data_IF_688112491375
#
_entry.id   IF_688112491375
#
_cell.length_a   1.000
_cell.length_b   1.000
_cell.length_c   1.000
_cell.angle_alpha   90.00
_cell.angle_beta   90.00
_cell.angle_gamma   90.00
#
_symmetry.space_group_name_H-M   'P 1'
#
loop_
_entity.id
_entity.type
_entity.pdbx_description
1 polymer ?
#
# COMPACT_ATOMS: atom_id res chain seq x y z
N UNK A 1 -35.29 -13.52 26.68
CA UNK A 1 -34.06 -13.60 26.69
C UNK A 1 -33.04 -14.08 25.25
N UNK A 2 -33.20 -13.07 24.33
CA UNK A 2 -32.52 -12.78 23.12
C UNK A 2 -30.90 -13.26 22.74
N UNK A 3 -31.09 -14.13 21.71
CA UNK A 3 -29.53 -14.84 21.23
C UNK A 3 -30.15 -14.65 19.52
N UNK A 4 -30.04 -13.35 19.18
CA UNK A 4 -30.44 -13.49 17.93
C UNK A 4 -28.73 -13.69 17.00
N UNK A 5 -28.30 -14.53 16.33
CA UNK A 5 -27.28 -15.27 15.43
C UNK A 5 -27.66 -14.29 14.19
N UNK A 6 -27.12 -13.24 14.22
CA UNK A 6 -26.65 -12.81 12.73
C UNK A 6 -25.07 -13.22 12.07
N UNK A 7 -26.09 -14.10 11.11
CA UNK A 7 -25.32 -14.37 9.98
C UNK A 7 -25.29 -13.47 8.82
N UNK A 8 -24.06 -12.80 8.52
CA UNK A 8 -23.71 -11.95 7.87
C UNK A 8 -23.47 -12.88 6.63
N UNK A 9 -24.35 -13.01 5.92
CA UNK A 9 -23.99 -13.73 4.35
C UNK A 9 -23.11 -12.54 3.69
N UNK A 10 -21.84 -12.88 3.43
CA UNK A 10 -20.96 -11.75 2.06
C UNK A 10 -21.66 -12.31 0.72
N UNK A 11 -22.54 -11.55 0.29
CA UNK A 11 -23.07 -11.77 -1.23
C UNK A 11 -22.11 -11.38 -1.79
N UNK A 12 -21.21 -12.05 -2.57
CA UNK A 12 -20.23 -12.18 -3.38
C UNK A 12 -21.01 -11.81 -5.05
N UNK A 13 -21.44 -10.73 -5.18
CA UNK A 13 -21.48 -10.76 -6.56
C UNK A 13 -20.60 -11.02 -7.54
N UNK A 14 -21.03 -12.08 -8.26
CA UNK A 14 -20.60 -12.79 -9.51
C UNK A 14 -21.26 -11.89 -10.61
N UNK A 15 -20.95 -10.66 -10.98
CA UNK A 15 -20.71 -9.94 -12.29
C UNK A 15 -21.03 -11.03 -13.41
N UNK A 16 -22.16 -10.83 -14.27
CA UNK A 16 -22.13 -11.29 -15.43
C UNK A 16 -21.57 -11.18 -16.90
N UNK A 17 -20.99 -12.11 -16.83
CA UNK A 17 -20.19 -11.13 -18.71
C UNK A 17 -21.48 -11.06 -19.00
N UNK A 18 -21.38 -9.60 -19.54
CA UNK A 18 -21.81 -9.05 -20.83
C UNK A 18 -21.20 -8.71 -21.81
N UNK A 19 -21.64 -9.63 -23.22
CA UNK A 19 -20.90 -9.39 -24.54
C UNK A 19 -21.69 -7.98 -25.06
N UNK A 20 -20.61 -7.12 -24.70
CA UNK A 20 -21.24 -5.70 -25.53
C UNK A 20 -20.46 -5.93 -27.32
N UNK A 21 -21.66 -6.30 -27.71
CA UNK A 21 -21.44 -6.06 -29.24
C UNK A 21 -21.83 -4.45 -29.60
N UNK A 22 -20.57 -4.21 -30.25
CA UNK A 22 -21.11 -2.67 -30.97
C UNK A 22 -22.77 -2.25 -30.66
N UNK A 23 -22.87 -0.87 -30.31
CA UNK A 23 -23.03 0.21 -30.74
C UNK A 23 -23.12 1.66 -30.81
N UNK A 24 -21.80 2.06 -31.58
CA UNK A 24 -21.36 3.35 -31.36
C UNK A 24 -22.03 4.25 -32.20
N UNK A 25 -23.25 5.00 -31.68
CA UNK A 25 -24.26 6.03 -31.62
C UNK A 25 -24.89 6.58 -31.08
N UNK A 26 -24.39 7.96 -30.60
CA UNK A 26 -25.20 8.98 -29.47
C UNK A 26 -24.59 9.13 -28.57
N UNK A 27 -23.19 9.88 -28.66
CA UNK A 27 -22.25 10.58 -27.90
C UNK A 27 -22.16 11.85 -28.29
N UNK A 28 -23.34 12.29 -29.83
CA UNK A 28 -22.98 14.03 -29.84
C UNK A 28 -23.82 14.84 -29.08
N UNK A 29 -23.24 15.03 -28.18
CA UNK A 29 -23.72 16.85 -27.37
C UNK A 29 -23.05 16.37 -25.87
N UNK A 30 -21.49 15.98 -25.52
CA UNK A 30 -21.43 16.72 -23.97
C UNK A 30 -20.19 17.90 -24.29
N UNK A 31 -20.39 18.69 -23.77
CA UNK A 31 -20.13 20.07 -24.02
C UNK A 31 -18.46 20.36 -23.92
N UNK A 32 -18.31 20.64 -24.99
CA UNK A 32 -16.78 21.48 -25.49
C UNK A 32 -15.88 21.38 -24.51
N UNK A 33 -15.74 21.66 -23.43
CA UNK A 33 -14.89 22.39 -22.21
C UNK A 33 -14.18 21.11 -21.69
N UNK A 34 -13.81 20.16 -22.31
CA UNK A 34 -12.99 18.99 -21.54
C UNK A 34 -11.88 18.17 -22.64
N UNK A 35 -11.68 19.15 -23.34
CA UNK A 35 -10.61 18.33 -24.65
C UNK A 35 -9.40 19.15 -24.27
N UNK A 36 -8.99 18.73 -22.99
CA UNK A 36 -7.57 19.06 -22.86
C UNK A 36 -6.57 18.53 -23.27
N UNK A 37 -5.70 18.53 -24.65
CA UNK A 37 -5.32 18.41 -25.23
C UNK A 37 -3.92 17.24 -24.95
N UNK A 38 -3.85 16.37 -24.65
CA UNK A 38 -2.68 15.56 -24.07
C UNK A 38 -1.34 16.06 -24.75
N UNK A 39 -0.77 17.08 -24.08
CA UNK A 39 0.64 17.69 -24.90
C UNK A 39 1.64 16.42 -24.17
N UNK A 40 2.29 15.92 -25.59
CA UNK A 40 3.27 14.97 -25.14
C UNK A 40 4.84 15.13 -24.05
N UNK A 41 3.91 16.04 -23.44
CA UNK A 41 5.15 15.94 -22.20
C UNK A 41 5.71 15.42 -20.66
N UNK A 42 4.81 14.53 -20.87
CA UNK A 42 5.20 12.99 -20.10
C UNK A 42 6.31 12.81 -20.32
N UNK A 43 7.10 12.40 -21.52
CA UNK A 43 7.92 11.72 -22.35
C UNK A 43 9.24 12.23 -22.68
N UNK A 44 9.78 13.62 -22.52
CA UNK A 44 10.60 14.17 -22.72
C UNK A 44 11.73 14.09 -21.73
N UNK A 45 12.74 12.95 -21.27
CA UNK A 45 14.20 13.21 -21.56
C UNK A 45 14.68 11.64 -21.26
N UNK A 46 14.78 11.33 -21.96
CA UNK A 46 15.62 9.91 -22.50
C UNK A 46 16.90 10.43 -23.26
N UNK A 47 17.69 9.45 -22.22
CA UNK A 47 19.70 9.46 -22.45
C UNK A 47 20.28 10.20 -21.60
N UNK A 48 21.32 9.93 -20.95
CA UNK A 48 22.11 10.21 -20.15
C UNK A 48 22.23 10.96 -18.82
N UNK A 49 22.08 9.93 -17.36
CA UNK A 49 22.05 10.34 -15.92
C UNK A 49 20.61 10.26 -15.34
N UNK A 50 20.55 8.85 -14.56
CA UNK A 50 19.03 8.73 -14.20
C UNK A 50 18.58 9.76 -13.04
N UNK A 51 17.77 10.88 -13.79
CA UNK A 51 17.23 11.74 -12.53
C UNK A 51 15.86 11.34 -12.32
N UNK A 52 15.92 11.27 -11.28
CA UNK A 52 14.63 11.52 -10.25
C UNK A 52 14.17 12.50 -10.13
N UNK A 53 12.83 12.00 -10.95
CA UNK A 53 11.77 13.67 -10.64
C UNK A 53 11.08 13.31 -9.35
N UNK A 54 11.14 12.26 -9.00
CA UNK A 54 9.77 12.48 -7.74
C UNK A 54 10.41 12.36 -6.32
N UNK A 55 10.42 13.53 -5.64
CA UNK A 55 11.47 13.41 -4.52
C UNK A 55 11.39 11.81 -3.44
N UNK A 56 12.63 11.64 -2.83
CA UNK A 56 12.30 10.50 -1.58
C UNK A 56 11.76 10.70 -0.24
N UNK A 57 10.51 10.85 -0.86
CA UNK A 57 9.65 11.71 0.62
C UNK A 57 8.54 10.33 0.83
N UNK A 58 8.44 9.50 1.90
CA UNK A 58 7.73 8.33 2.29
C UNK A 58 5.97 9.31 3.00
N UNK A 59 5.13 8.94 2.80
CA UNK A 59 4.12 9.29 3.36
C UNK A 59 3.10 8.26 4.19
N UNK A 60 3.00 8.07 5.12
CA UNK A 60 1.86 6.89 5.46
C UNK A 60 0.12 8.23 6.25
N UNK A 61 -0.73 7.66 6.05
CA UNK A 61 -1.91 8.28 6.64
C UNK A 61 -2.67 7.63 7.64
N UNK A 62 -2.78 7.90 9.19
CA UNK A 62 -3.20 7.61 10.40
C UNK A 62 -4.49 8.16 10.67
N UNK A 63 -5.59 8.00 10.28
CA UNK A 63 -6.52 8.50 10.66
C UNK A 63 -7.20 7.90 12.29
N UNK A 64 -7.74 8.47 12.40
CA UNK A 64 -8.61 8.06 14.13
C UNK A 64 -8.07 8.11 15.34
N UNK A 65 -8.50 7.36 16.31
CA UNK A 65 -7.81 6.80 17.89
C UNK A 65 -6.98 5.60 17.85
N UNK A 66 -6.78 4.47 16.79
CA UNK A 66 -6.51 3.61 17.33
C UNK A 66 -4.78 3.77 17.34
N UNK A 67 -4.43 3.07 18.48
CA UNK A 67 -2.87 3.27 18.39
C UNK A 67 -2.23 2.67 17.27
N UNK A 68 -0.61 2.74 17.22
CA UNK A 68 0.13 1.97 16.57
C UNK A 68 0.04 0.20 16.55
N UNK A 69 -0.48 0.27 15.46
CA UNK A 69 -0.37 -1.46 15.09
C UNK A 69 0.89 -1.68 15.06
N UNK A 70 1.12 -3.61 15.11
CA UNK A 70 2.23 -4.12 14.79
C UNK A 70 2.88 -4.09 13.24
N UNK A 71 1.52 -4.20 12.41
CA UNK A 71 1.51 -4.39 10.83
C UNK A 71 1.63 -2.98 10.18
N UNK A 72 1.39 -1.84 11.09
CA UNK A 72 1.57 -0.37 10.35
C UNK A 72 3.58 -0.37 11.26
N UNK A 73 4.06 -0.49 12.21
CA UNK A 73 5.34 -0.41 12.48
C UNK A 73 5.80 -1.55 11.88
N UNK A 74 5.53 -2.63 11.44
CA UNK A 74 6.77 -3.48 10.63
C UNK A 74 6.70 -2.64 8.96
N UNK A 75 5.24 -2.22 8.27
CA UNK A 75 5.75 -1.02 7.26
C UNK A 75 6.68 -0.22 7.00
N UNK A 76 6.74 0.65 8.39
CA UNK A 76 7.12 1.90 8.09
C UNK A 76 8.68 1.51 8.89
N UNK A 77 9.07 0.34 9.12
CA UNK A 77 10.65 -0.65 9.06
C UNK A 77 10.87 -0.81 8.17
N UNK A 78 10.26 -1.28 7.32
CA UNK A 78 10.57 -1.68 5.78
C UNK A 78 10.20 -0.38 4.86
N UNK A 79 9.56 0.33 4.96
CA UNK A 79 10.09 2.15 4.25
C UNK A 79 11.22 2.16 4.58
N UNK A 80 11.81 2.61 5.75
CA UNK A 80 12.87 3.56 6.18
C UNK A 80 13.95 2.45 5.78
N UNK A 81 14.15 1.10 5.95
CA UNK A 81 14.89 0.61 6.10
C UNK A 81 15.14 0.02 4.35
N UNK A 82 14.54 0.00 3.43
CA UNK A 82 14.16 -0.18 1.66
C UNK A 82 13.92 0.70 1.01
N UNK A 83 13.46 1.61 1.46
CA UNK A 83 13.72 3.01 0.57
C UNK A 83 14.65 3.91 0.76
N UNK A 84 15.04 4.24 2.19
CA UNK A 84 15.82 5.16 2.63
C UNK A 84 15.67 6.22 2.21
N UNK A 85 14.20 6.87 2.68
CA UNK A 85 13.45 8.16 2.38
C UNK A 85 14.47 9.13 3.21
N UNK A 86 14.42 10.56 2.32
CA UNK A 86 15.09 11.83 2.86
C UNK A 86 14.23 12.36 3.83
N UNK A 87 12.72 11.52 4.14
CA UNK A 87 11.55 12.32 4.81
C UNK A 87 10.91 10.78 5.10
N UNK A 88 10.37 10.48 6.11
CA UNK A 88 9.70 9.42 6.46
C UNK A 88 8.01 10.57 7.31
N UNK A 89 6.72 10.88 6.44
CA UNK A 89 6.28 11.09 7.73
C UNK A 89 5.10 10.47 7.28
N UNK A 90 4.14 10.47 8.81
CA UNK A 90 2.88 9.95 9.01
C UNK A 90 1.89 11.19 9.52
N UNK A 91 0.88 11.02 8.39
CA UNK A 91 -0.07 12.27 8.63
C UNK A 91 -1.45 12.17 9.36
N UNK A 92 -1.65 12.69 10.42
CA UNK A 92 -2.05 12.09 11.42
C UNK A 92 -2.73 13.31 12.49
N UNK A 93 -4.47 13.03 12.60
CA UNK A 93 -5.26 13.60 12.97
C UNK A 93 -5.15 13.99 14.59
N UNK A 94 -4.99 12.36 15.00
CA UNK A 94 -4.72 12.40 16.43
C UNK A 94 -3.37 11.40 16.81
N UNK A 95 -2.19 12.46 16.59
CA UNK A 95 -0.84 11.81 16.47
C UNK A 95 -0.67 11.05 17.96
N UNK A 96 -0.95 11.71 18.74
CA UNK A 96 -0.74 11.22 20.30
C UNK A 96 -1.47 9.87 20.61
N UNK A 97 -2.19 9.29 20.02
CA UNK A 97 -2.69 8.00 19.32
C UNK A 97 -1.51 7.06 19.21
N UNK A 98 -0.71 7.66 17.87
CA UNK A 98 0.50 6.88 18.04
C UNK A 98 1.94 7.00 18.83
N UNK A 99 2.09 7.96 18.73
CA UNK A 99 3.09 8.35 20.15
C UNK A 99 2.69 7.67 21.29
N UNK A 100 1.29 7.61 22.44
CA UNK A 100 0.94 6.84 23.17
C UNK A 100 0.61 4.94 23.03
N UNK A 101 1.26 4.40 21.65
CA UNK A 101 0.85 3.07 21.86
C UNK A 101 2.41 2.34 22.63
N UNK A 102 1.75 1.52 23.08
CA UNK A 102 3.02 0.19 23.62
C UNK A 102 4.25 0.33 22.54
N UNK A 103 3.78 0.32 21.36
CA UNK A 103 4.76 -0.04 20.08
C UNK A 103 5.04 1.35 19.58
N UNK A 104 5.27 2.32 19.96
CA UNK A 104 6.17 2.93 19.47
C UNK A 104 7.14 3.03 19.78
N UNK A 105 8.19 2.83 20.33
CA UNK A 105 9.28 2.19 20.36
C UNK A 105 9.84 1.25 19.20
N UNK A 106 9.50 0.81 18.42
CA UNK A 106 9.66 0.30 17.53
C UNK A 106 10.28 1.22 16.06
N UNK A 107 9.73 2.23 16.56
CA UNK A 107 9.63 3.20 15.24
C UNK A 107 10.65 4.95 15.51
N UNK A 108 10.11 5.28 16.83
CA UNK A 108 10.18 6.41 17.20
C UNK A 108 11.96 6.82 16.99
N UNK A 109 12.93 6.49 16.90
CA UNK A 109 14.20 6.52 16.99
C UNK A 109 14.48 6.17 15.29
N UNK A 110 13.78 6.63 14.19
CA UNK A 110 13.91 6.55 13.10
C UNK A 110 14.07 7.51 12.96
N UNK A 111 15.78 8.26 12.23
CA UNK A 111 15.89 9.40 12.23
C UNK A 111 15.13 10.71 11.45
N UNK A 112 14.55 9.88 10.44
CA UNK A 112 13.62 10.66 9.51
C UNK A 112 12.27 10.81 9.58
N UNK A 113 11.62 10.68 10.94
CA UNK A 113 10.71 10.59 10.65
C UNK A 113 9.94 11.54 11.83
N UNK A 114 8.82 11.75 10.61
CA UNK A 114 7.73 12.87 11.16
C UNK A 114 6.67 12.67 11.53
N UNK A 115 5.96 13.27 12.64
CA UNK A 115 4.41 13.05 12.58
C UNK A 115 3.99 14.14 12.67
N UNK A 116 3.27 14.34 11.05
CA UNK A 116 2.59 15.76 10.42
C UNK A 116 1.11 15.80 11.08
N UNK A 117 0.66 16.53 11.80
CA UNK A 117 -0.96 16.81 12.24
C UNK A 117 -1.77 17.32 11.33
N UNK A 118 -2.48 16.67 10.72
CA UNK A 118 -3.45 16.40 9.30
C UNK A 118 -4.72 16.18 10.13
N UNK A 119 -5.53 17.41 9.73
CA UNK A 119 -7.04 17.64 9.78
C UNK A 119 -7.69 16.59 9.23
N UNK A 120 -8.28 15.57 9.86
CA UNK A 120 -9.14 14.68 9.14
C UNK A 120 -10.30 15.11 8.15
N UNK A 121 -10.20 15.57 6.92
CA UNK A 121 -11.71 16.24 6.40
C UNK A 121 -13.19 15.27 6.53
N UNK A 122 -13.86 15.75 6.68
CA UNK A 122 -15.69 15.16 7.16
C UNK A 122 -16.11 15.11 6.15
N UNK A 123 -15.83 16.20 4.56
CA UNK A 123 -16.42 15.70 3.28
C UNK A 123 -15.24 16.20 2.60
N UNK A 124 -16.16 15.66 1.00
CA UNK A 124 -15.40 15.98 -0.20
C UNK A 124 -16.49 17.01 -0.94
N UNK A 125 -15.98 18.07 -1.66
CA UNK A 125 -16.87 18.78 -2.78
C UNK A 125 -18.51 18.54 -2.17
N UNK A 126 -18.48 18.76 -1.06
CA UNK A 126 -20.05 19.22 -0.09
C UNK A 126 -20.51 17.82 -0.04
N UNK A 127 -19.76 16.53 0.02
CA UNK A 127 -20.56 15.29 0.12
C UNK A 127 -19.66 14.51 1.54
N UNK A 128 -20.48 14.46 1.98
CA UNK A 128 -19.80 13.74 3.66
C UNK A 128 -19.15 12.41 3.43
N UNK A 129 -17.72 11.79 4.34
CA UNK A 129 -17.47 10.57 3.93
C UNK A 129 -18.25 9.96 4.70
N UNK A 130 -18.58 8.43 4.43
CA UNK A 130 -19.16 7.43 5.03
C UNK A 130 -18.06 6.47 5.83
N UNK A 131 -16.65 6.77 5.07
CA UNK A 131 -15.39 5.87 6.00
C UNK A 131 -14.16 6.74 5.98
N UNK A 132 -13.92 6.43 7.13
CA UNK A 132 -12.56 7.16 7.52
C UNK A 132 -10.83 6.82 6.19
N UNK A 133 -11.99 5.72 5.80
CA UNK A 133 -10.73 5.44 4.64
C UNK A 133 -10.78 6.14 3.08
N UNK A 134 -12.34 6.50 2.80
CA UNK A 134 -12.82 7.23 2.12
C UNK A 134 -11.44 8.90 2.06
N UNK A 135 -11.96 9.08 3.42
CA UNK A 135 -10.82 10.32 3.42
C UNK A 135 -9.36 10.04 3.54
N UNK A 136 -9.13 9.33 3.83
CA UNK A 136 -7.45 8.87 3.29
C UNK A 136 -7.56 8.74 1.89
N UNK A 137 -8.28 8.30 1.25
CA UNK A 137 -8.05 8.55 0.15
C UNK A 137 -7.78 9.31 -0.89
N UNK A 138 -8.89 10.35 -0.02
CA UNK A 138 -8.99 12.22 -0.66
C UNK A 138 -7.25 12.96 -0.15
N UNK A 139 -7.07 12.70 1.22
CA UNK A 139 -5.78 13.23 1.56
C UNK A 139 -4.54 12.49 1.33
N UNK A 140 -4.23 11.62 0.52
CA UNK A 140 -3.34 11.00 0.00
C UNK A 140 -2.98 11.50 -1.45
N UNK A 141 -4.06 11.75 -2.19
CA UNK A 141 -3.64 12.30 -3.16
C UNK A 141 -3.52 13.99 -3.10
N UNK A 142 -4.00 14.71 -2.04
CA UNK A 142 -3.82 16.07 -1.51
C UNK A 142 -2.32 16.33 -1.28
N UNK A 143 -1.71 15.16 -0.68
CA UNK A 143 -0.55 14.51 0.45
C UNK A 143 0.53 14.66 -0.63
N UNK A 144 -0.29 14.02 -2.08
CA UNK A 144 1.34 13.88 -3.31
C UNK A 144 0.91 15.13 -3.96
N UNK A 145 -0.35 15.73 -4.06
CA UNK A 145 0.11 16.98 -4.70
C UNK A 145 0.79 18.29 -4.00
N UNK A 146 0.99 18.02 -2.88
CA UNK A 146 1.95 19.06 -1.89
C UNK A 146 2.87 18.71 -1.89
N UNK A 147 3.40 17.34 -1.82
CA UNK A 147 4.69 17.40 -1.60
C UNK A 147 5.47 16.09 -3.04
N UNK A 148 4.76 15.68 -3.41
CA UNK A 148 5.48 14.08 -4.05
C UNK A 148 5.57 13.09 -3.71
N UNK A 149 6.52 12.18 -4.07
CA UNK A 149 6.55 11.39 -3.74
C UNK A 149 5.88 9.87 -3.19
N UNK A 150 5.87 9.26 -1.97
CA UNK A 150 5.52 8.03 -2.01
C UNK A 150 4.73 7.89 -1.20
N UNK A 151 3.51 7.51 -1.55
CA UNK A 151 2.60 7.10 -1.00
C UNK A 151 2.16 5.63 -0.15
N UNK A 152 2.08 5.40 0.86
CA UNK A 152 2.16 3.70 1.52
C UNK A 152 0.84 3.83 1.89
N UNK A 153 -0.48 3.04 1.97
CA UNK A 153 -1.17 2.51 2.86
C UNK A 153 -0.45 1.66 4.26
N UNK A 154 -0.99 2.17 5.40
CA UNK A 154 -0.83 2.09 6.71
C UNK A 154 -0.40 0.06 6.68
N UNK A 155 -0.83 -0.46 6.07
CA UNK A 155 -0.21 -1.64 5.45
C UNK A 155 0.49 -2.37 4.08
N UNK A 156 0.89 -1.28 3.44
CA UNK A 156 1.58 -1.56 2.58
C UNK A 156 3.69 -1.59 2.90
N UNK A 157 3.99 -2.53 2.40
CA UNK A 157 4.88 -3.49 2.91
C UNK A 157 6.07 -2.75 1.52
N UNK A 158 7.25 -2.17 1.67
CA UNK A 158 8.68 -2.10 0.62
C UNK A 158 9.33 -3.15 1.22
N UNK A 159 9.90 -3.86 0.16
CA UNK A 159 10.93 -4.97 -0.30
C UNK A 159 12.20 -4.39 -0.83
N UNK A 160 12.09 -3.79 -2.07
CA UNK A 160 12.92 -3.45 -1.91
C UNK A 160 13.03 -1.58 -2.73
N UNK A 161 13.89 -0.63 -2.85
CA UNK A 161 13.53 0.75 -3.12
C UNK A 161 12.53 0.99 -4.48
N UNK A 162 11.82 1.99 -4.48
CA UNK A 162 10.98 2.10 -5.15
C UNK A 162 11.55 2.98 -6.23
N UNK A 163 13.05 3.54 -6.23
CA UNK A 163 13.67 4.65 -6.83
C UNK A 163 13.61 4.15 -8.55
N UNK A 164 13.55 2.93 -9.02
CA UNK A 164 13.03 2.79 -10.32
C UNK A 164 11.76 3.59 -10.58
N UNK A 165 10.85 3.72 -9.95
CA UNK A 165 9.45 4.40 -10.25
C UNK A 165 9.66 5.52 -10.43
N UNK A 166 10.62 5.90 -9.60
CA UNK A 166 10.85 7.75 -9.21
C UNK A 166 11.35 8.99 -10.38
N UNK A 167 11.39 7.85 -11.64
CA UNK A 167 11.67 8.63 -13.36
C UNK A 167 10.57 9.10 -13.90
N UNK A 168 9.04 8.61 -13.52
CA UNK A 168 7.74 8.37 -13.92
C UNK A 168 6.97 9.97 -12.98
N UNK A 169 6.32 10.63 -13.79
CA UNK A 169 5.60 11.38 -13.12
C UNK A 169 4.30 10.62 -12.26
N UNK A 170 3.75 9.25 -12.65
CA UNK A 170 3.03 8.57 -11.81
C UNK A 170 3.55 7.15 -12.07
N UNK A 171 3.73 6.70 -11.14
CA UNK A 171 3.99 5.34 -10.96
C UNK A 171 2.98 4.46 -9.82
N UNK A 172 1.86 3.64 -10.31
CA UNK A 172 0.64 2.67 -10.00
C UNK A 172 0.81 1.48 -10.22
N UNK A 173 0.32 0.90 -9.05
CA UNK A 173 -0.23 -0.62 -9.46
C UNK A 173 -1.46 -1.12 -10.33
N UNK A 174 -1.32 -1.70 -11.50
CA UNK A 174 -2.61 -1.91 -12.36
C UNK A 174 -2.50 -3.22 -12.87
N UNK A 175 -3.11 -4.17 -12.18
CA UNK A 175 -3.26 -5.85 -12.59
C UNK A 175 -3.64 -5.66 -14.06
N UNK A 176 -3.61 -7.16 -14.57
CA UNK A 176 -4.25 -7.28 -15.83
C UNK A 176 -5.85 -7.21 -15.60
N UNK A 177 -6.27 -6.82 -16.16
CA UNK A 177 -7.73 -7.03 -16.05
C UNK A 177 -8.53 -6.32 -14.97
N UNK A 178 -8.01 -5.61 -13.88
CA UNK A 178 -8.22 -5.36 -12.48
C UNK A 178 -8.14 -3.23 -12.52
N UNK A 179 -9.10 -3.00 -11.75
CA UNK A 179 -8.47 -2.01 -11.36
C UNK A 179 -7.47 -1.22 -10.81
N UNK A 180 -6.71 -0.28 -10.76
CA UNK A 180 -5.66 0.09 -9.95
C UNK A 180 -6.03 0.53 -8.60
N UNK A 181 -4.95 0.05 -8.15
CA UNK A 181 -4.42 -0.28 -7.06
C UNK A 181 -3.88 1.22 -6.67
N UNK A 182 -4.80 1.79 -5.37
CA UNK A 182 -4.28 2.84 -4.76
C UNK A 182 -3.28 2.88 -3.59
N UNK A 183 -2.81 1.37 -3.41
CA UNK A 183 -2.08 1.38 -1.90
C UNK A 183 -0.73 1.72 -2.01
N UNK A 184 0.01 1.83 -3.12
CA UNK A 184 1.10 2.51 -3.35
C UNK A 184 1.35 3.18 -4.27
N UNK A 185 1.50 4.33 -4.42
CA UNK A 185 1.75 5.42 -5.11
C UNK A 185 2.92 5.94 -5.03
N UNK A 186 3.61 6.08 -6.34
CA UNK A 186 4.68 6.77 -6.94
C UNK A 186 4.77 8.09 -7.87
N UNK A 187 4.42 9.19 -6.88
CA UNK A 187 4.00 10.87 -7.98
C UNK A 187 5.06 11.70 -7.49
N UNK A 188 4.89 12.71 -8.55
CA UNK A 188 5.77 13.71 -8.76
C UNK A 188 4.33 15.00 -8.70
N UNK A 189 5.25 15.75 -8.14
CA UNK A 189 3.17 16.89 -7.22
C UNK A 189 2.78 17.44 -8.58
N UNK A 190 3.27 17.52 -9.40
CA UNK A 190 2.83 17.84 -10.66
C UNK A 190 1.87 16.95 -11.52
N UNK A 191 1.53 15.71 -11.12
CA UNK A 191 1.20 14.39 -12.05
C UNK A 191 -0.32 14.87 -12.06
N UNK A 192 -0.76 15.06 -13.68
CA UNK A 192 -2.39 15.04 -14.53
C UNK A 192 -2.75 13.71 -13.51
N UNK A 193 -2.43 13.04 -13.46
CA UNK A 193 -3.50 12.10 -12.72
C UNK A 193 -4.01 12.31 -11.40
N UNK A 194 -3.16 12.71 -10.49
CA UNK A 194 -3.62 13.13 -9.18
C UNK A 194 -4.71 14.20 -8.78
N UNK A 195 -4.26 14.77 -10.24
CA UNK A 195 -5.67 15.81 -10.37
C UNK A 195 -6.80 15.72 -10.76
N UNK A 196 -7.13 14.75 -11.72
CA UNK A 196 -8.11 14.36 -12.40
C UNK A 196 -8.61 13.42 -11.28
N UNK A 197 -7.94 12.70 -10.51
CA UNK A 197 -8.04 11.51 -9.71
C UNK A 197 -8.84 12.70 -8.43
N UNK A 198 -7.94 13.52 -8.11
CA UNK A 198 -9.00 14.55 -7.04
C UNK A 198 -10.48 14.94 -7.36
N UNK A 199 -10.07 15.67 -8.68
CA UNK A 199 -11.49 16.34 -9.29
C UNK A 199 -12.51 15.24 -9.28
N UNK A 200 -12.62 14.00 -9.70
CA UNK A 200 -13.53 13.43 -9.52
C UNK A 200 -13.84 12.43 -8.56
N UNK A 201 -14.09 13.01 -6.90
CA UNK A 201 -14.14 12.87 -6.08
C UNK A 201 -15.75 14.05 -5.63
N UNK A 202 -15.74 15.01 -6.98
CA UNK A 202 -16.96 16.04 -7.15
C UNK A 202 -18.13 14.98 -7.24
N UNK A 203 -17.69 13.66 -7.58
CA UNK A 203 -18.76 12.36 -7.99
C UNK A 203 -18.80 11.60 -6.83
N UNK A 204 -18.27 11.58 -6.00
CA UNK A 204 -18.19 11.00 -5.03
C UNK A 204 -19.24 9.88 -4.22
N UNK A 205 -19.33 8.62 -4.52
CA UNK A 205 -20.41 7.97 -4.32
C UNK A 205 -19.95 7.12 -3.01
N UNK A 206 -20.89 7.67 -1.82
CA UNK A 206 -20.30 6.89 -0.65
C UNK A 206 -20.22 5.98 -0.08
N UNK A 207 -21.53 5.22 -0.36
CA UNK A 207 -22.16 4.01 -0.68
C UNK A 207 -21.27 2.60 -1.19
N UNK A 208 -20.29 2.99 -1.87
CA UNK A 208 -18.94 2.53 -2.64
C UNK A 208 -17.80 2.56 -2.74
N UNK A 209 -17.26 0.73 -1.69
CA UNK A 209 -15.92 1.21 -0.78
C UNK A 209 -14.86 1.83 -2.15
N UNK A 210 -14.82 1.15 -3.19
CA UNK A 210 -13.42 1.17 -4.50
C UNK A 210 -13.96 2.36 -5.70
N UNK A 211 -14.91 2.49 -5.02
CA UNK A 211 -16.01 3.60 -6.43
C UNK A 211 -14.98 4.45 -6.54
N UNK A 212 -14.72 5.19 -6.10
CA UNK A 212 -13.91 6.86 -6.59
C UNK A 212 -12.63 6.44 -6.30
N UNK A 213 -11.33 5.40 -5.25
CA UNK A 213 -10.69 5.07 -5.46
C UNK A 213 -9.68 4.56 -6.55
N UNK A 214 -10.39 3.63 -7.29
CA UNK A 214 -9.56 2.70 -8.00
C UNK A 214 -10.66 1.98 -9.29
N UNK A 215 -12.32 2.11 -9.26
CA UNK A 215 -13.01 1.91 -10.52
C UNK A 215 -13.15 3.05 -11.22
N UNK A 216 -13.44 4.41 -10.52
CA UNK A 216 -13.94 5.61 -11.71
C UNK A 216 -12.62 6.08 -12.49
N UNK A 217 -11.17 6.09 -11.27
CA UNK A 217 -10.09 6.47 -12.17
C UNK A 217 -9.89 5.49 -13.01
N UNK A 218 -9.61 4.02 -12.85
CA UNK A 218 -9.68 3.48 -14.23
C UNK A 218 -10.34 3.59 -15.58
N UNK A 219 -11.83 3.85 -14.94
CA UNK A 219 -12.82 3.51 -16.00
C UNK A 219 -12.93 4.95 -16.98
N UNK A 220 -12.64 5.78 -16.50
CA UNK A 220 -12.56 6.81 -16.86
C UNK A 220 -11.75 7.86 -17.55
N UNK A 221 -10.58 7.36 -16.95
CA UNK A 221 -8.90 8.20 -17.30
C UNK A 221 -8.27 6.98 -18.26
N UNK A 222 -7.92 6.32 -17.49
CA UNK A 222 -6.94 5.15 -18.03
C UNK A 222 -7.19 4.02 -19.02
N UNK A 223 -8.81 3.99 -18.93
CA UNK A 223 -9.03 3.24 -20.18
C UNK A 223 -8.96 3.97 -21.76
N UNK A 224 -8.74 5.46 -21.38
CA UNK A 224 -8.89 6.50 -22.61
C UNK A 224 -7.26 7.32 -22.56
N UNK A 225 -6.72 7.32 -21.80
CA UNK A 225 -5.56 8.17 -21.17
C UNK A 225 -4.36 7.05 -20.38
N UNK A 226 -4.53 5.86 -20.62
CA UNK A 226 -3.03 4.86 -20.06
C UNK A 226 -1.76 5.60 -20.00
N UNK A 227 -1.41 6.41 -21.16
CA UNK A 227 -0.08 7.43 -20.60
C UNK A 227 -0.26 8.04 -20.15
N UNK A 228 -1.21 8.26 -18.70
CA UNK A 228 -1.38 9.53 -17.69
C UNK A 228 -0.72 8.66 -16.83
N UNK A 229 -0.31 7.27 -16.47
CA UNK A 229 0.66 6.87 -15.41
C UNK A 229 1.50 5.69 -16.41
N UNK A 230 2.71 5.53 -15.47
CA UNK A 230 3.38 4.36 -15.72
C UNK A 230 3.04 3.39 -15.25
N UNK A 231 2.10 1.58 -15.68
CA UNK A 231 1.45 1.16 -15.12
C UNK A 231 2.24 0.20 -14.58
N UNK A 232 2.37 -0.63 -12.93
CA UNK A 232 3.39 -1.28 -12.74
C UNK A 232 2.32 -2.52 -12.75
N UNK A 233 2.18 -3.33 -13.30
CA UNK A 233 1.21 -4.77 -13.28
C UNK A 233 1.30 -5.57 -11.64
N UNK A 234 2.20 -6.16 -11.88
CA UNK A 234 2.99 -6.83 -9.97
C UNK A 234 3.36 -6.51 -9.45
N UNK A 235 4.86 -5.77 -9.81
CA UNK A 235 5.34 -5.35 -9.01
C UNK A 235 5.50 -4.68 -7.64
N UNK A 236 3.90 -3.67 -7.33
CA UNK A 236 3.68 -3.43 -6.19
C UNK A 236 2.74 -4.38 -5.28
N UNK A 237 2.76 -5.07 -5.58
CA UNK A 237 1.61 -6.25 -4.85
C UNK A 237 0.63 -6.28 -3.91
N UNK A 238 -0.37 -5.65 -5.60
CA UNK A 238 -1.88 -4.48 -4.95
C UNK A 238 -2.95 -5.86 -5.36
N UNK A 239 -2.83 -7.33 -6.42
CA UNK A 239 -3.63 -8.23 -6.56
C UNK A 239 -4.23 -8.63 -5.24
N UNK A 240 -5.18 -9.40 -5.10
CA UNK A 240 -5.35 -9.93 -4.09
C UNK A 240 -4.70 -10.92 -3.86
N UNK A 241 -4.97 -12.20 -5.36
CA UNK A 241 -3.93 -13.12 -5.26
C UNK A 241 -2.32 -13.30 -4.90
N UNK A 242 -1.96 -11.82 -4.45
CA UNK A 242 -0.35 -11.67 -3.26
C UNK A 242 -0.47 -12.12 -1.95
N UNK A 243 -1.84 -12.03 -1.94
CA UNK A 243 -1.83 -12.62 -0.21
C UNK A 243 -1.80 -14.11 -0.29
N UNK A 244 -1.72 -15.20 -1.49
CA UNK A 244 -1.08 -16.32 -1.33
C UNK A 244 0.24 -16.58 -0.72
N UNK A 245 0.83 -15.39 -1.86
CA UNK A 245 2.34 -15.64 -1.79
C UNK A 245 3.30 -15.06 -0.17
N UNK A 246 2.04 -14.17 0.26
CA UNK A 246 2.12 -13.84 1.89
C UNK A 246 2.50 -14.51 2.89
N UNK A 247 0.81 -15.38 2.77
CA UNK A 247 0.20 -16.28 4.13
C UNK A 247 0.08 -18.00 3.52
N UNK A 248 0.50 -18.06 2.76
CA UNK A 248 0.14 -19.41 2.02
C UNK A 248 1.31 -20.27 2.38
N UNK A 249 2.12 -19.43 1.31
CA UNK A 249 3.62 -20.04 0.80
C UNK A 249 4.90 -19.88 2.00
N UNK A 250 5.77 -20.69 1.59
CA UNK A 250 6.89 -20.72 2.41
C UNK A 250 8.64 -20.83 1.56
N UNK A 251 8.84 -19.51 0.57
CA UNK A 251 9.66 -19.41 -0.28
C UNK A 251 10.35 -18.10 -0.26
N UNK A 252 11.07 -17.62 -1.34
CA UNK A 252 11.65 -16.71 -1.92
C UNK A 252 11.24 -15.74 -2.73
N UNK A 253 9.62 -16.61 -3.00
CA UNK A 253 9.41 -15.22 -4.51
C UNK A 253 8.52 -14.22 -4.10
N UNK A 254 8.69 -13.86 -2.97
CA UNK A 254 8.30 -12.59 -2.27
C UNK A 254 9.57 -11.37 -2.34
N UNK A 255 10.37 -11.87 -2.67
CA UNK A 255 11.26 -10.84 -2.95
C UNK A 255 11.16 -10.92 -4.44
N UNK A 256 10.72 -11.17 -5.62
CA UNK A 256 10.21 -10.62 -6.90
C UNK A 256 9.74 -9.36 -6.77
N UNK A 257 9.08 -8.65 -5.55
CA UNK A 257 8.21 -8.08 -5.64
C UNK A 257 9.08 -6.26 -5.13
N UNK A 258 8.98 -5.20 -5.16
CA UNK A 258 9.26 -3.97 -4.62
C UNK A 258 8.48 -3.77 -3.70
N UNK A 259 6.81 -4.05 -3.83
CA UNK A 259 6.52 -3.60 -2.58
C UNK A 259 5.14 -4.76 -2.76
N UNK A 260 4.26 -4.64 -1.24
CA UNK A 260 3.41 -5.27 -1.22
C UNK A 260 2.10 -4.76 -0.71
N UNK A 261 0.99 -4.40 -0.67
CA UNK A 261 -0.07 -4.14 0.13
C UNK A 261 -0.36 -6.05 0.67
N UNK A 262 -0.55 -5.69 1.86
CA UNK A 262 -0.52 -6.66 2.98
C UNK A 262 -1.76 -7.39 3.37
N UNK A 263 -2.73 -6.75 2.83
CA UNK A 263 -4.44 -7.05 2.96
C UNK A 263 -4.34 -7.88 4.44
N UNK A 264 -3.75 -7.42 5.43
CA UNK A 264 -3.38 -8.22 6.92
C UNK A 264 -4.90 -8.36 7.42
N UNK A 265 -5.97 -7.42 7.22
CA UNK A 265 -7.37 -6.84 7.71
C UNK A 265 -8.34 -8.16 6.86
N UNK A 266 -7.67 -8.68 5.63
CA UNK A 266 -8.43 -9.73 4.90
C UNK A 266 -7.48 -11.00 4.77
N UNK A 267 -6.70 -10.93 5.80
CA UNK A 267 -6.19 -12.35 4.99
C UNK A 267 -6.86 -13.92 5.67
N UNK A 268 -7.84 -13.85 6.30
CA UNK A 268 -8.79 -14.61 6.36
C UNK A 268 -9.67 -14.83 5.51
N UNK A 269 -9.89 -13.89 4.53
CA UNK A 269 -10.78 -13.72 2.74
C UNK A 269 -9.79 -14.63 2.26
N UNK A 270 -8.50 -14.44 2.49
CA UNK A 270 -7.42 -15.20 0.54
C UNK A 270 -6.64 -16.69 1.20
N UNK A 271 -6.66 -16.66 2.50
CA UNK A 271 -5.98 -17.99 3.12
C UNK A 271 -6.80 -18.60 3.99
N UNK A 272 -6.62 -19.64 4.48
CA UNK A 272 -7.48 -20.46 5.26
C UNK A 272 -6.71 -20.39 6.67
N UNK A 273 -7.68 -19.75 7.61
CA UNK A 273 -6.59 -19.57 8.78
C UNK A 273 -6.43 -20.54 9.90
N UNK A 274 -5.20 -20.78 10.09
CA UNK A 274 -4.36 -21.40 11.29
C UNK A 274 -4.07 -20.98 12.73
N UNK A 275 -5.46 -21.02 13.06
CA UNK A 275 -5.60 -20.08 14.75
C UNK A 275 -4.66 -21.14 15.55
N UNK A 276 -5.01 -22.26 15.45
CA UNK A 276 -4.32 -23.54 16.24
C UNK A 276 -2.71 -23.65 16.44
N UNK A 277 -2.25 -23.05 15.16
CA UNK A 277 -0.74 -23.28 14.91
C UNK A 277 0.04 -22.04 15.06
N UNK A 278 -0.18 -20.76 14.82
CA UNK A 278 0.11 -19.90 14.90
C UNK A 278 -0.98 -18.56 15.61
N UNK A 279 -2.14 -18.62 16.20
CA UNK A 279 -2.71 -17.78 16.96
C UNK A 279 -2.81 -16.59 16.22
N UNK A 280 -3.12 -15.23 16.74
CA UNK A 280 -2.98 -13.89 16.22
C UNK A 280 -1.73 -13.54 15.92
N UNK A 281 -1.59 -13.09 15.19
CA UNK A 281 0.33 -12.64 14.76
C UNK A 281 -0.05 -11.34 14.98
N UNK A 282 0.96 -11.41 15.56
CA UNK A 282 1.56 -9.88 16.57
C UNK A 282 2.97 -10.07 16.92
N UNK A 283 3.61 -9.09 17.53
CA UNK A 283 5.00 -8.52 17.93
C UNK A 283 5.32 -10.41 18.59
N UNK A 284 4.76 -10.70 19.59
CA UNK A 284 4.80 -11.38 20.30
C UNK A 284 4.99 -13.26 19.28
N UNK A 285 4.06 -13.59 18.27
CA UNK A 285 4.25 -15.01 17.71
C UNK A 285 4.59 -14.90 16.56
N UNK A 286 5.57 -13.82 15.65
CA UNK A 286 5.72 -13.68 14.56
C UNK A 286 7.23 -14.20 14.36
N UNK A 287 8.39 -14.32 15.52
CA UNK A 287 9.29 -14.82 15.70
C UNK A 287 8.83 -16.53 15.09
N UNK A 288 7.30 -17.20 15.18
CA UNK A 288 7.15 -18.76 15.34
C UNK A 288 6.51 -18.34 13.57
N UNK A 289 5.97 -17.73 13.47
CA UNK A 289 5.24 -17.71 11.75
C UNK A 289 5.86 -18.11 10.64
N UNK A 290 5.60 -19.31 10.12
CA UNK A 290 6.81 -19.62 8.96
C UNK A 290 6.11 -19.83 7.82
N UNK A 291 5.62 -18.52 7.60
CA UNK A 291 5.31 -18.24 6.75
C UNK A 291 5.84 -16.82 5.64
N UNK A 292 5.79 -16.39 4.07
CA UNK A 292 6.84 -15.18 3.90
C UNK A 292 6.07 -13.81 4.70
N UNK A 293 5.12 -13.80 5.30
CA UNK A 293 5.13 -13.00 6.25
C UNK A 293 5.63 -12.44 7.21
N UNK A 294 5.90 -13.67 7.71
CA UNK A 294 6.56 -13.86 8.93
C UNK A 294 8.30 -13.42 8.43
N UNK A 295 8.68 -14.02 7.74
CA UNK A 295 10.21 -13.71 6.82
C UNK A 295 10.18 -12.07 6.80
N UNK A 296 9.34 -11.41 6.07
CA UNK A 296 9.31 -9.94 6.06
C UNK A 296 9.29 -9.05 7.55
N UNK A 297 8.31 -9.63 8.44
CA UNK A 297 8.37 -8.86 9.40
C UNK A 297 9.66 -9.25 10.28
N UNK A 298 10.06 -10.39 10.32
CA UNK A 298 11.24 -10.93 11.35
C UNK A 298 12.57 -10.19 10.46
N UNK A 299 12.67 -9.75 9.66
CA UNK A 299 13.59 -8.98 8.75
C UNK A 299 14.25 -7.57 9.03
N UNK A 300 12.68 -6.74 9.15
CA UNK A 300 12.54 -5.50 9.71
C UNK A 300 12.82 -5.19 11.22
N UNK A 301 12.49 -6.76 12.15
CA UNK A 301 12.31 -6.35 13.42
C UNK A 301 13.72 -6.84 13.93
N UNK A 302 14.26 -8.03 13.86
CA UNK A 302 15.18 -9.00 13.77
C UNK A 302 16.47 -9.33 13.03
N UNK A 303 16.39 -7.73 11.81
CA UNK A 303 17.84 -8.36 11.13
C UNK A 303 18.00 -9.48 10.17
N UNK A 304 16.58 -10.38 10.18
CA UNK A 304 17.13 -11.92 9.95
C UNK A 304 15.92 -12.47 9.04
N UNK A 305 16.01 -12.79 8.29
CA UNK A 305 14.50 -13.66 7.76
C UNK A 305 14.41 -15.26 8.71
N UNK A 306 15.48 -15.48 9.52
CA UNK A 306 15.28 -16.83 10.28
C UNK A 306 14.00 -17.33 10.93
N UNK A 307 13.23 -18.10 10.57
CA UNK A 307 12.77 -18.55 11.79
C UNK A 307 13.01 -18.99 13.13
N UNK A 308 12.28 -18.86 13.93
CA UNK A 308 12.23 -18.19 15.60
C UNK A 308 13.31 -17.53 16.20
N UNK A 309 13.87 -16.48 14.96
CA UNK A 309 14.52 -15.56 15.83
C UNK A 309 13.12 -14.36 16.29
N UNK A 310 13.91 -14.14 17.39
CA UNK A 310 12.92 -12.93 18.58
C UNK A 310 13.69 -11.80 19.14
N UNK A 311 14.90 -11.29 18.97
CA UNK A 311 15.43 -10.18 19.60
C UNK A 311 15.42 -8.94 18.51
N UNK A 312 14.50 -8.03 19.06
CA UNK A 312 14.31 -7.16 18.79
C UNK A 312 15.46 -6.16 18.34
N UNK A 313 15.68 -5.73 17.34
CA UNK A 313 16.81 -4.92 16.42
C UNK A 313 16.54 -3.46 16.65
N UNK A 314 17.18 -2.74 17.45
CA UNK A 314 17.23 -1.06 16.96
C UNK A 314 17.30 -0.75 16.02
N UNK A 315 16.87 0.86 15.63
CA UNK A 315 17.13 1.44 14.55
C UNK A 315 18.35 1.60 13.96
N UNK A 316 19.40 2.34 15.15
CA UNK A 316 20.73 2.15 14.55
C UNK A 316 21.58 0.70 14.46
N UNK A 317 21.08 -0.62 14.95
CA UNK A 317 21.75 -1.61 14.91
C UNK A 317 21.50 -2.01 12.89
N UNK A 318 20.15 -1.53 12.63
CA UNK A 318 19.34 -2.12 11.12
C UNK A 318 20.23 -1.05 10.71
N UNK A 319 20.68 0.15 11.00
CA UNK A 319 21.23 0.99 10.26
C UNK A 319 22.56 0.56 9.56
N UNK A 320 23.06 -0.36 10.28
CA UNK A 320 24.72 -0.60 10.70
C UNK A 320 25.33 -1.92 9.79
N UNK A 321 23.70 -3.14 10.48
CA UNK A 321 23.82 -4.35 9.69
C UNK A 321 23.03 -4.31 8.94
N UNK A 322 23.29 -5.46 7.42
CA UNK A 322 23.27 -5.61 6.51
C UNK A 322 21.79 -6.93 7.05
N UNK A 323 20.35 -6.63 5.97
CA UNK A 323 19.81 -8.06 6.67
C UNK A 323 19.94 -8.90 5.83
N UNK A 324 19.99 -10.20 7.11
CA UNK A 324 20.28 -11.35 7.32
C UNK A 324 19.25 -12.42 6.06
N UNK A 325 19.92 -13.13 5.25
CA UNK A 325 18.93 -14.37 4.59
C UNK A 325 18.85 -15.30 5.14
N UNK A 326 18.36 -16.13 5.98
CA UNK A 326 18.43 -17.94 5.98
C UNK A 326 17.81 -18.55 4.56
N UNK A 327 18.97 -19.53 4.61
CA UNK A 327 18.98 -20.33 3.60
C UNK A 327 17.90 -21.37 3.66
N UNK A 328 17.79 -21.41 4.65
CA UNK A 328 16.45 -22.26 4.92
C UNK A 328 15.04 -21.92 4.88
N UNK A 329 15.10 -20.37 4.43
CA UNK A 329 13.85 -19.29 4.58
C UNK A 329 13.37 -19.15 5.95
N UNK A 330 11.33 -19.25 5.85
CA UNK A 330 10.77 -19.89 6.55
C UNK A 330 10.90 -21.43 7.32
N UNK A 331 12.13 -22.53 7.66
CA UNK A 331 11.85 -23.57 7.82
C UNK A 331 13.27 -23.48 8.79
N UNK A 332 13.12 -24.26 10.45
CA UNK A 332 13.66 -24.89 11.16
C UNK A 332 15.01 -25.39 10.18
N UNK A 333 16.52 -24.79 10.13
CA UNK A 333 17.58 -25.73 9.85
C UNK A 333 17.42 -26.82 10.25
N UNK A 334 17.76 -27.94 9.50
CA UNK A 334 17.33 -29.71 10.38
C UNK A 334 19.11 -30.03 11.33
N UNK A 335 18.58 -30.23 12.52
CA UNK A 335 19.32 -30.39 13.34
C UNK A 335 20.15 -31.70 12.32
N UNK A 336 21.54 -31.47 12.28
CA UNK A 336 22.58 -31.98 12.47
C UNK A 336 22.46 -33.25 13.43
N UNK A 337 21.98 -34.82 12.64
CA UNK A 337 21.87 -35.77 13.28
C UNK A 337 22.77 -35.95 14.44
N UNK A 338 22.75 -35.66 16.06
CA UNK A 338 23.70 -35.75 16.47
C UNK A 338 24.50 -37.20 16.45
N UNK A 339 25.82 -37.56 16.32
CA UNK A 339 26.67 -38.78 16.03
C UNK A 339 26.91 -38.89 17.46
#
# INVERSE_FOLDING_TARGET
>A
IIATVYLFIVMVDIAPRVSVKNNLSNLDTLNKSTLWYAESEDLKSLEDGITYIVPNIVHFIKFGDNPLSFVEAVCIRAAWLHQRPETLMIHCDQCNRTVQSPLWYLIKDIPVLKLQTTVRPMEVFGIKFSYIQHASDVVRLQVLMKYGGIYLDSDSYIVKSLDPYRRYKMSIGWPPGANVGNQVLVAHKDSRYLKLCYESYREYRPDLWYWNAGVLPTERFLSVHPELVHSVPHDFGVAESDAQILYAKCDDSWRNYSAFHLFFRHIGTYVPPEPKRFGPITIDTVSKYDRNFGQLARLVLYGTTKLGASEIKSIDWLSKHPPEYSEYGCKLAASSPKN
#
